data_IF_048135696304
#
_entry.id   IF_048135696304
#
_cell.length_a   1.000
_cell.length_b   1.000
_cell.length_c   1.000
_cell.angle_alpha   90.00
_cell.angle_beta   90.00
_cell.angle_gamma   90.00
#
_symmetry.space_group_name_H-M   'P 1'
#
loop_
_entity.id
_entity.type
_entity.pdbx_description
1 polymer ?
#
# COMPACT_ATOMS: atom_id res chain seq x y z
N UNK A 1 -10.53 9.68 13.61
CA UNK A 1 -10.07 9.44 14.78
C UNK A 1 -8.80 10.38 15.30
N UNK A 2 -9.09 11.02 15.79
CA UNK A 2 -8.09 11.73 16.33
C UNK A 2 -6.74 11.18 16.45
N UNK A 3 -6.45 10.41 17.44
CA UNK A 3 -4.97 9.64 17.68
C UNK A 3 -4.59 8.94 16.51
N UNK A 4 -5.19 8.08 14.75
CA UNK A 4 -4.69 8.05 13.77
C UNK A 4 -4.31 10.01 13.24
N UNK A 5 -5.14 10.37 13.39
CA UNK A 5 -4.66 11.91 12.57
C UNK A 5 -3.21 12.19 13.20
N UNK A 6 -3.06 12.42 14.29
CA UNK A 6 -1.91 12.55 15.27
C UNK A 6 -0.88 11.92 14.89
N UNK A 7 -0.52 10.18 14.74
CA UNK A 7 -0.20 9.39 14.08
C UNK A 7 0.09 10.02 12.57
N UNK A 8 -0.87 9.70 12.04
CA UNK A 8 -0.25 10.47 10.20
C UNK A 8 0.36 11.48 9.96
N UNK A 9 -0.06 12.85 10.84
CA UNK A 9 0.54 14.14 10.94
C UNK A 9 2.13 13.79 11.10
N UNK A 10 2.61 12.97 12.67
CA UNK A 10 4.01 12.53 12.94
C UNK A 10 4.78 11.76 12.21
N UNK A 11 4.13 10.70 11.73
CA UNK A 11 4.67 9.94 10.49
C UNK A 11 5.10 11.03 9.03
N UNK A 12 4.25 11.90 8.61
CA UNK A 12 4.84 12.81 7.66
C UNK A 12 5.70 13.71 8.30
N UNK A 13 6.01 14.37 9.82
CA UNK A 13 6.89 15.13 10.29
C UNK A 13 8.21 14.19 9.90
N UNK A 14 8.10 13.08 9.84
CA UNK A 14 9.58 11.94 10.38
C UNK A 14 9.80 11.87 8.94
N UNK A 15 9.28 12.06 7.82
CA UNK A 15 9.81 12.44 6.52
C UNK A 15 10.17 13.21 6.07
N UNK A 16 10.32 13.74 6.78
CA UNK A 16 10.83 15.10 6.31
C UNK A 16 12.20 15.43 7.06
N UNK A 17 11.98 14.49 8.22
CA UNK A 17 13.94 14.42 8.47
C UNK A 17 14.98 13.68 8.16
N UNK A 18 14.41 12.12 7.50
CA UNK A 18 14.87 11.10 6.73
C UNK A 18 14.24 10.76 5.49
N UNK A 19 15.38 10.57 4.40
CA UNK A 19 15.02 10.23 3.34
C UNK A 19 14.51 8.71 3.46
N UNK A 20 13.45 8.44 3.02
CA UNK A 20 12.70 7.24 3.36
C UNK A 20 11.77 7.08 2.13
N UNK A 21 11.75 6.06 0.81
CA UNK A 21 11.39 5.90 -0.04
C UNK A 21 10.13 5.15 0.54
N UNK A 22 8.69 5.73 -0.35
CA UNK A 22 7.57 5.13 0.55
C UNK A 22 7.10 4.97 -1.07
N UNK A 23 5.97 3.53 -0.97
CA UNK A 23 5.34 2.85 -1.99
C UNK A 23 4.72 2.65 -1.38
N UNK A 24 3.26 2.79 -1.83
CA UNK A 24 1.75 2.64 -1.54
C UNK A 24 0.87 1.70 -2.81
N UNK A 25 -0.05 0.61 -2.08
CA UNK A 25 -1.30 -0.06 -2.83
C UNK A 25 -2.34 0.37 -2.55
N UNK A 26 -3.73 0.40 -3.42
CA UNK A 26 -4.68 0.43 -3.00
C UNK A 26 -5.68 -0.30 -4.02
N UNK A 27 -6.77 -1.40 -3.27
CA UNK A 27 -7.72 -1.71 -3.83
C UNK A 27 -8.73 -1.03 -4.49
N UNK A 28 -9.21 -1.77 -5.87
CA UNK A 28 -9.73 -0.73 -6.64
C UNK A 28 -11.37 -1.59 -6.87
N UNK A 29 -11.64 -3.15 -6.95
CA UNK A 29 -12.56 -3.70 -6.45
C UNK A 29 -12.95 -4.38 -5.47
N UNK A 30 -14.23 -4.45 -5.43
CA UNK A 30 -14.93 -4.88 -4.23
C UNK A 30 -14.81 -5.93 -3.65
N UNK A 31 -14.28 -6.49 -2.50
CA UNK A 31 -14.76 -7.89 -1.85
C UNK A 31 -15.63 -8.58 -1.32
N UNK A 32 -15.98 -9.73 -2.09
CA UNK A 32 -17.25 -10.63 -1.76
C UNK A 32 -17.19 -11.39 -0.89
N UNK A 33 -18.12 -10.57 0.08
CA UNK A 33 -17.93 -11.51 1.77
C UNK A 33 -19.48 -12.50 1.53
N UNK A 34 -18.92 -13.38 1.58
CA UNK A 34 -19.35 -15.31 1.12
C UNK A 34 -20.37 -15.10 1.86
N UNK A 35 -20.93 -14.94 3.11
CA UNK A 35 -22.56 -15.07 3.36
C UNK A 35 -23.47 -14.09 2.65
N UNK A 36 -23.22 -13.33 2.49
CA UNK A 36 -24.08 -11.99 2.05
C UNK A 36 -23.84 -11.48 0.61
N UNK A 37 -23.05 -12.01 0.17
CA UNK A 37 -22.51 -11.92 -1.43
C UNK A 37 -22.30 -9.88 -1.59
N UNK A 38 -22.36 -9.40 -0.37
CA UNK A 38 -22.02 -7.96 -0.17
C UNK A 38 -20.79 -7.22 -0.92
N UNK A 39 -20.59 -6.66 -1.99
CA UNK A 39 -19.37 -6.32 -2.48
C UNK A 39 -19.15 -4.96 -1.28
N UNK A 40 -18.09 -5.20 -0.54
CA UNK A 40 -17.35 -4.16 0.44
C UNK A 40 -15.98 -3.61 -0.41
N UNK A 41 -15.57 -2.68 -0.48
CA UNK A 41 -14.82 -1.83 -0.13
C UNK A 41 -13.72 -1.71 1.06
N UNK A 42 -12.65 -2.46 1.55
CA UNK A 42 -12.42 -2.17 2.56
C UNK A 42 -11.81 -1.28 3.16
N UNK A 43 -10.84 -0.61 2.21
CA UNK A 43 -9.91 0.68 2.04
C UNK A 43 -10.47 1.79 0.70
N UNK A 44 -10.99 3.13 1.10
CA UNK A 44 -10.83 4.06 0.04
C UNK A 44 -9.57 4.08 -0.33
N UNK A 45 -9.14 4.83 -1.72
CA UNK A 45 -8.31 5.06 -2.43
C UNK A 45 -7.82 6.20 -1.55
N UNK A 46 -8.50 7.36 -0.91
CA UNK A 46 -8.10 8.42 -0.48
C UNK A 46 -7.45 8.04 1.21
N UNK A 47 -8.07 6.93 2.02
CA UNK A 47 -7.75 6.36 2.99
C UNK A 47 -6.04 5.60 3.14
N UNK A 48 -5.96 5.09 1.37
CA UNK A 48 -4.98 4.20 1.24
C UNK A 48 -2.95 4.95 0.52
N UNK A 49 -3.75 5.78 0.55
CA UNK A 49 -2.86 6.87 0.10
C UNK A 49 -1.93 8.09 0.97
N UNK A 50 -0.99 7.90 1.47
CA UNK A 50 -0.30 8.53 2.76
C UNK A 50 -0.03 9.85 2.14
N UNK A 51 -0.49 10.25 0.59
CA UNK A 51 -0.11 11.68 0.03
C UNK A 51 0.97 12.09 -0.33
N UNK A 52 1.90 11.23 0.07
CA UNK A 52 3.63 11.02 -0.26
C UNK A 52 4.39 9.57 -0.70
N UNK A 53 5.01 9.42 -1.74
CA UNK A 53 5.92 8.55 -1.55
C UNK A 53 5.17 7.86 -3.45
N UNK A 54 5.22 7.18 -4.19
CA UNK A 54 4.10 6.21 -5.05
C UNK A 54 2.94 5.53 -4.76
N UNK A 55 1.96 6.19 -5.56
CA UNK A 55 0.73 5.32 -4.76
C UNK A 55 0.39 4.57 -6.04
N UNK A 56 -0.42 3.64 -5.92
CA UNK A 56 -1.10 2.73 -7.44
C UNK A 56 -1.94 2.03 -7.14
N UNK A 57 -2.92 2.39 -7.73
CA UNK A 57 -4.51 1.40 -8.03
C UNK A 57 -4.22 0.50 -8.43
N UNK A 58 -4.02 -1.18 -7.43
CA UNK A 58 -4.41 -2.02 -7.74
C UNK A 58 -5.81 -2.57 -8.45
N UNK A 59 -6.06 -3.64 -9.55
CA UNK A 59 -7.53 -4.36 -9.89
C UNK A 59 -7.79 -5.17 -9.22
N UNK A 60 -7.73 -5.05 -8.06
CA UNK A 60 -7.71 -6.67 -6.70
C UNK A 60 -8.56 -5.90 -6.21
N UNK A 61 -9.20 -7.13 -5.11
CA UNK A 61 -10.25 -6.71 -3.54
C UNK A 61 -8.85 -7.38 -2.98
N UNK A 62 -9.46 -6.70 -1.57
CA UNK A 62 -8.73 -6.75 -0.39
C UNK A 62 -8.19 -7.76 0.12
N UNK A 63 -8.65 -9.08 -0.28
CA UNK A 63 -8.16 -10.46 0.28
C UNK A 63 -6.66 -10.73 -0.84
N UNK A 64 -6.73 -10.47 -1.71
CA UNK A 64 -5.52 -10.32 -3.25
C UNK A 64 -4.54 -9.76 -2.89
N UNK A 65 -5.01 -8.37 -2.90
CA UNK A 65 -3.81 -7.10 -3.40
C UNK A 65 -3.06 -7.49 -1.77
N UNK A 66 -2.95 -7.94 -0.98
CA UNK A 66 -1.85 -8.98 -0.03
C UNK A 66 -0.98 -10.40 -0.54
N UNK A 67 -2.06 -10.44 -1.68
CA UNK A 67 -0.96 -12.13 -1.63
C UNK A 67 -0.72 -11.82 -3.58
N UNK A 68 0.63 -11.33 -4.02
CA UNK A 68 1.09 -11.25 -5.44
C UNK A 68 0.70 -12.29 -5.62
N UNK A 69 0.25 -12.62 -6.92
CA UNK A 69 0.08 -13.97 -7.61
C UNK A 69 1.53 -14.56 -8.30
N UNK A 70 2.17 -14.51 -8.60
CA UNK A 70 3.94 -14.72 -9.03
C UNK A 70 4.68 -13.79 -8.83
N UNK A 71 5.94 -14.26 -8.99
CA UNK A 71 7.18 -13.83 -9.07
C UNK A 71 7.64 -12.62 -10.25
N UNK A 72 6.56 -12.53 -11.04
CA UNK A 72 6.25 -11.42 -12.52
C UNK A 72 5.17 -10.48 -12.03
N UNK A 73 4.14 -10.64 -11.04
CA UNK A 73 3.15 -9.75 -10.74
C UNK A 73 3.70 -8.56 -10.42
N UNK A 74 2.88 -7.33 -10.63
CA UNK A 74 3.67 -5.72 -10.41
C UNK A 74 3.80 -5.71 -9.05
N UNK A 75 3.04 -6.19 -8.09
CA UNK A 75 2.87 -5.98 -7.23
C UNK A 75 4.44 -6.37 -6.09
N UNK A 76 4.43 -7.84 -6.46
CA UNK A 76 5.88 -8.56 -6.20
C UNK A 76 7.31 -7.94 -6.79
N UNK A 77 7.21 -7.71 -7.93
CA UNK A 77 8.58 -6.69 -8.78
C UNK A 77 8.39 -5.68 -7.78
N UNK A 78 7.40 -4.34 -7.89
CA UNK A 78 7.74 -3.03 -7.02
C UNK A 78 8.19 -3.20 -5.90
N UNK A 79 7.92 -4.22 -4.78
CA UNK A 79 8.42 -4.74 -3.57
C UNK A 79 10.08 -4.80 -3.47
N UNK A 80 10.00 -5.62 -4.31
CA UNK A 80 11.72 -6.63 -4.65
C UNK A 80 12.52 -5.14 -5.08
N UNK A 81 11.89 -4.35 -6.33
CA UNK A 81 13.06 -3.43 -6.80
C UNK A 81 12.99 -2.52 -5.60
N UNK A 82 12.38 -2.13 -4.47
CA UNK A 82 12.78 -1.24 -3.35
C UNK A 82 13.34 -1.97 -2.32
N UNK A 83 13.10 -3.22 -2.38
CA UNK A 83 14.30 -4.17 -1.36
C UNK A 83 15.36 -4.33 -2.21
N UNK A 84 15.96 -4.16 -2.70
CA UNK A 84 17.15 -4.67 -3.78
C UNK A 84 17.76 -3.30 -3.60
N UNK A 85 17.10 -2.17 -4.13
CA UNK A 85 17.53 -0.71 -3.88
C UNK A 85 18.49 -0.50 -2.35
N UNK A 86 17.60 -1.08 -1.71
CA UNK A 86 18.48 -0.86 -0.10
C UNK A 86 19.03 -1.68 0.42
N UNK A 87 18.96 -3.32 0.23
CA UNK A 87 19.28 -4.33 0.64
C UNK A 87 20.75 -4.53 0.15
N UNK A 88 20.58 -4.49 -1.45
CA UNK A 88 21.65 -5.12 -2.30
C UNK A 88 22.79 -4.09 -2.57
N UNK A 89 22.00 -2.56 -2.84
CA UNK A 89 23.06 -1.59 -3.28
C UNK A 89 24.11 -0.82 -2.23
N UNK A 90 24.10 -1.40 -1.22
CA UNK A 90 25.03 -1.34 0.08
C UNK A 90 26.27 -1.93 -0.08
N UNK A 91 26.62 -2.37 -0.95
CA UNK A 91 27.80 -3.30 -1.11
C UNK A 91 28.65 -2.52 -2.17
#
# INVERSE_FOLDING_TARGET
SSKLLKLHEEFLKMLRQYDIEIVSFSETKPTLVTALKLPLQFVTPESADPGVGEFYEIPQDHLYICKPANRHSFLYRKVLNVLQKYIFSAS
#
